data_IF_096310469673
#
_entry.id   IF_096310469673
#
_cell.length_a   1.000
_cell.length_b   1.000
_cell.length_c   1.000
_cell.angle_alpha   90.00
_cell.angle_beta   90.00
_cell.angle_gamma   90.00
#
_symmetry.space_group_name_H-M   'P 1'
#
loop_
_entity.id
_entity.type
_entity.pdbx_description
1 polymer ?
#
# COMPACT_ATOMS: atom_id res chain seq x y z
N UNK A 1 -4.62 30.39 -5.57
CA UNK A 1 -3.39 30.71 -4.27
C UNK A 1 -2.21 31.25 -5.57
N UNK A 2 -1.39 32.13 -5.53
CA UNK A 2 -0.35 32.55 -6.00
C UNK A 2 1.10 32.45 -4.82
N UNK A 3 2.21 31.78 -5.49
CA UNK A 3 3.26 32.25 -4.52
C UNK A 3 4.39 32.55 -5.51
N UNK A 4 5.52 33.35 -4.76
CA UNK A 4 7.12 33.36 -5.47
C UNK A 4 7.75 32.53 -5.20
N UNK A 5 8.66 32.15 -6.28
CA UNK A 5 9.59 31.35 -5.88
C UNK A 5 10.19 31.58 -4.95
N UNK A 6 10.63 32.25 -4.43
CA UNK A 6 11.21 32.87 -2.87
C UNK A 6 10.61 32.55 -1.85
N UNK A 7 9.04 32.47 -2.24
CA UNK A 7 8.42 31.87 -1.32
C UNK A 7 8.57 30.64 -1.20
N UNK A 8 8.49 29.78 -2.04
CA UNK A 8 8.80 28.17 -2.26
C UNK A 8 10.14 27.95 -1.53
N UNK A 9 10.69 28.51 -2.49
CA UNK A 9 12.02 28.11 -2.03
C UNK A 9 12.53 27.82 -0.49
N UNK A 10 12.22 29.41 0.90
CA UNK A 10 12.35 29.27 1.80
C UNK A 10 11.37 28.33 2.49
N UNK A 11 9.86 27.96 2.27
CA UNK A 11 9.22 27.05 2.53
C UNK A 11 9.89 25.63 2.52
N UNK A 12 10.81 25.54 1.23
CA UNK A 12 11.39 24.08 1.13
C UNK A 12 12.67 23.81 1.84
N UNK A 13 12.98 24.62 2.29
CA UNK A 13 14.97 25.41 2.33
C UNK A 13 15.72 24.69 1.56
N UNK A 14 15.58 25.34 0.10
CA UNK A 14 15.83 24.97 -1.14
C UNK A 14 16.46 26.62 -1.57
N UNK A 15 17.44 26.42 -2.44
CA UNK A 15 18.16 27.48 -2.96
C UNK A 15 17.15 27.78 -4.60
N UNK A 16 17.55 29.14 -5.18
CA UNK A 16 17.02 29.66 -6.30
C UNK A 16 18.12 29.29 -7.50
N UNK A 17 17.55 29.15 -8.37
CA UNK A 17 18.44 29.42 -9.81
C UNK A 17 18.01 30.03 -10.84
N UNK A 18 17.89 31.06 -10.86
CA UNK A 18 17.09 32.32 -11.95
C UNK A 18 16.30 32.89 -11.09
N UNK A 19 15.15 33.69 -11.67
CA UNK A 19 14.12 34.78 -11.46
C UNK A 19 13.44 34.30 -9.71
N UNK A 20 14.00 34.65 -8.82
CA UNK A 20 13.68 34.83 -7.05
C UNK A 20 11.69 35.41 -7.62
N UNK A 21 11.61 35.99 -8.43
CA UNK A 21 10.35 36.95 -8.52
C UNK A 21 9.25 36.38 -8.98
N UNK A 22 9.70 35.02 -10.17
CA UNK A 22 8.22 34.14 -10.71
C UNK A 22 7.79 33.73 -9.77
N UNK A 23 6.05 34.28 -10.28
CA UNK A 23 4.74 33.81 -9.74
C UNK A 23 4.57 32.47 -10.11
N UNK A 24 4.05 31.53 -9.45
CA UNK A 24 2.93 30.54 -9.95
C UNK A 24 2.05 29.94 -9.10
N UNK A 25 1.07 29.81 -9.70
CA UNK A 25 -0.63 29.71 -9.33
C UNK A 25 -1.12 28.31 -9.23
N UNK A 26 -0.63 27.23 -10.45
CA UNK A 26 -0.76 25.81 -10.11
C UNK A 26 0.60 24.98 -10.35
N UNK A 27 -0.04 23.78 -10.07
CA UNK A 27 0.96 22.80 -10.38
C UNK A 27 0.45 22.27 -11.62
N UNK A 28 1.75 21.17 -12.04
CA UNK A 28 1.55 20.36 -13.48
C UNK A 28 2.53 19.45 -13.35
N UNK A 29 2.52 18.43 -14.34
CA UNK A 29 3.38 17.39 -14.71
C UNK A 29 5.00 18.14 -15.28
N UNK A 30 5.90 17.63 -15.52
CA UNK A 30 6.84 18.47 -16.72
C UNK A 30 6.72 18.58 -17.70
N UNK A 31 5.52 17.65 -18.20
CA UNK A 31 6.13 17.52 -19.74
C UNK A 31 4.80 18.19 -20.18
N UNK A 32 3.60 18.88 -19.36
CA UNK A 32 2.55 19.78 -19.47
C UNK A 32 2.40 21.12 -19.04
N UNK A 33 3.93 21.41 -18.58
CA UNK A 33 4.10 22.49 -17.89
C UNK A 33 3.94 23.57 -18.83
N UNK A 34 3.01 25.17 -18.22
CA UNK A 34 3.08 26.29 -18.76
C UNK A 34 3.28 27.38 -17.59
N UNK A 35 3.47 28.33 -18.49
CA UNK A 35 3.84 29.76 -17.36
C UNK A 35 2.53 30.21 -16.64
N UNK A 36 3.47 30.75 -15.68
CA UNK A 36 2.45 30.11 -14.01
C UNK A 36 2.50 28.62 -13.25
N UNK A 37 3.01 27.46 -13.95
CA UNK A 37 2.83 26.82 -13.47
C UNK A 37 3.89 26.48 -12.41
N UNK A 38 4.05 25.01 -11.53
CA UNK A 38 5.22 25.03 -11.01
C UNK A 38 5.28 23.14 -11.06
N UNK A 39 6.89 22.93 -11.50
CA UNK A 39 6.89 21.04 -11.71
C UNK A 39 7.85 20.96 -10.93
N UNK A 40 8.06 19.77 -10.71
CA UNK A 40 8.88 18.89 -10.22
C UNK A 40 10.53 17.78 -11.37
N UNK A 41 11.45 17.88 -11.03
CA UNK A 41 11.92 16.63 -11.60
C UNK A 41 12.52 15.89 -10.64
N UNK A 42 12.37 15.02 -10.52
CA UNK A 42 12.68 13.45 -9.71
C UNK A 42 13.82 12.27 -10.53
N UNK A 43 13.06 11.90 -11.08
CA UNK A 43 13.61 10.65 -11.96
C UNK A 43 14.65 11.33 -13.18
N UNK A 44 15.14 11.10 -13.24
CA UNK A 44 16.21 11.04 -14.42
C UNK A 44 15.68 10.91 -16.07
N UNK A 45 14.70 10.23 -16.21
CA UNK A 45 14.22 9.80 -17.14
C UNK A 45 13.35 10.80 -18.34
N UNK A 46 13.05 11.68 -17.15
CA UNK A 46 12.32 12.61 -17.44
C UNK A 46 12.99 14.16 -17.49
N UNK A 47 14.45 14.22 -17.83
CA UNK A 47 15.04 15.13 -17.88
C UNK A 47 14.55 16.20 -19.17
N UNK A 48 14.30 15.10 -20.12
CA UNK A 48 14.29 15.60 -21.38
C UNK A 48 13.40 17.25 -21.75
N UNK A 49 12.21 16.54 -20.41
CA UNK A 49 11.29 17.54 -20.94
C UNK A 49 11.40 19.10 -19.73
N UNK A 50 12.56 18.98 -18.87
CA UNK A 50 12.82 20.16 -18.40
C UNK A 50 13.10 20.94 -19.46
N UNK A 51 13.95 20.48 -20.55
CA UNK A 51 14.87 21.71 -21.72
C UNK A 51 13.17 21.94 -22.72
N UNK A 52 12.54 21.20 -22.92
CA UNK A 52 11.04 21.88 -23.44
C UNK A 52 9.72 22.54 -22.85
N UNK A 53 9.77 21.92 -21.23
CA UNK A 53 8.94 22.62 -20.48
C UNK A 53 8.80 24.30 -20.19
N UNK A 54 7.55 25.07 -20.20
CA UNK A 54 7.35 25.42 -19.99
C UNK A 54 6.85 25.97 -18.89
N UNK A 55 6.64 25.47 -17.83
CA UNK A 55 6.83 25.70 -16.89
C UNK A 55 7.62 26.44 -15.79
N UNK A 56 7.24 27.76 -15.10
CA UNK A 56 7.73 29.11 -14.82
C UNK A 56 8.99 28.22 -13.72
N UNK A 57 8.13 27.55 -12.54
CA UNK A 57 9.07 26.95 -11.49
C UNK A 57 9.41 25.41 -12.05
N UNK A 58 10.49 24.70 -11.79
CA UNK A 58 10.68 23.59 -11.15
C UNK A 58 11.68 23.22 -10.27
N UNK A 59 11.27 22.31 -9.44
CA UNK A 59 12.04 21.62 -8.15
C UNK A 59 12.52 20.60 -8.77
N UNK A 60 14.17 20.76 -8.64
CA UNK A 60 15.17 19.78 -8.95
C UNK A 60 16.05 19.02 -7.82
N UNK A 61 17.01 18.26 -7.81
CA UNK A 61 18.12 17.96 -6.87
C UNK A 61 19.28 19.10 -6.76
N UNK A 62 19.63 19.36 -5.58
CA UNK A 62 20.54 20.37 -5.50
C UNK A 62 21.82 19.83 -6.07
N UNK A 63 21.64 18.83 -6.57
CA UNK A 63 23.05 18.51 -7.50
C UNK A 63 22.76 17.98 -8.89
N UNK A 64 21.28 18.28 -9.02
CA UNK A 64 21.02 18.29 -10.59
C UNK A 64 22.28 19.15 -11.69
N UNK A 65 22.84 18.63 -12.36
CA UNK A 65 23.66 19.62 -13.97
C UNK A 65 22.82 19.54 -14.90
N UNK A 66 22.13 20.77 -14.97
CA UNK A 66 21.42 20.83 -16.57
C UNK A 66 22.42 20.57 -17.86
N UNK A 67 22.18 19.43 -19.01
CA UNK A 67 23.33 19.07 -19.95
C UNK A 67 23.21 19.52 -20.98
N UNK A 68 21.66 21.25 -21.26
CA UNK A 68 20.98 21.84 -22.12
C UNK A 68 20.35 23.22 -21.66
N UNK A 69 20.35 24.17 -22.29
CA UNK A 69 19.73 25.75 -21.96
C UNK A 69 18.52 25.24 -21.71
N UNK A 70 17.96 25.79 -20.56
CA UNK A 70 16.55 25.81 -20.38
C UNK A 70 15.91 27.10 -19.66
N UNK A 71 14.88 27.22 -19.15
CA UNK A 71 14.14 28.68 -18.98
C UNK A 71 13.21 28.79 -17.69
N UNK A 72 12.98 28.15 -17.20
CA UNK A 72 12.37 27.51 -15.66
C UNK A 72 13.30 28.14 -14.66
N UNK A 73 12.83 28.68 -14.10
CA UNK A 73 13.93 29.11 -12.40
C UNK A 73 13.62 27.56 -11.71
N UNK A 74 14.58 27.31 -11.40
CA UNK A 74 15.26 26.04 -10.69
C UNK A 74 14.79 26.40 -9.36
N UNK A 75 14.28 25.83 -8.30
CA UNK A 75 14.77 25.18 -6.77
C UNK A 75 15.28 24.27 -6.72
N UNK A 76 16.67 24.18 -6.08
CA UNK A 76 17.24 23.29 -5.88
C UNK A 76 16.85 22.73 -4.28
N UNK A 77 16.58 21.55 -4.24
CA UNK A 77 16.48 20.85 -2.45
C UNK A 77 17.20 19.21 -2.71
N UNK A 78 17.14 19.10 -1.63
CA UNK A 78 17.52 17.80 -1.63
C UNK A 78 16.88 16.47 -1.95
N UNK A 79 15.55 16.43 -1.99
CA UNK A 79 15.09 15.30 -2.54
C UNK A 79 13.91 16.16 -2.75
N UNK A 80 13.54 15.92 -4.32
CA UNK A 80 12.57 16.48 -4.79
C UNK A 80 11.24 16.49 -4.75
N UNK A 81 11.27 15.06 -4.71
CA UNK A 81 9.93 14.16 -4.50
C UNK A 81 9.27 14.13 -3.22
N UNK A 82 10.31 14.44 -1.88
CA UNK A 82 9.83 14.84 -0.67
C UNK A 82 9.31 16.28 -0.82
N UNK A 83 10.08 17.62 -1.11
CA UNK A 83 9.70 18.78 -1.45
C UNK A 83 8.39 18.69 -2.12
N UNK A 84 8.08 18.19 -3.08
CA UNK A 84 6.98 18.20 -4.36
C UNK A 84 5.35 17.69 -3.34
N UNK A 85 5.95 16.48 -2.54
CA UNK A 85 5.17 15.90 -1.54
C UNK A 85 4.12 16.96 -0.05
N UNK A 86 5.03 17.59 -0.14
CA UNK A 86 4.80 18.73 1.21
C UNK A 86 4.05 19.59 0.71
N UNK A 87 4.66 19.97 -0.50
CA UNK A 87 3.55 21.20 -1.27
C UNK A 87 2.66 20.71 -1.69
N UNK A 88 2.19 19.53 -1.96
CA UNK A 88 0.78 18.76 -2.07
C UNK A 88 0.07 18.78 -1.17
N UNK A 89 0.59 18.58 -0.25
CA UNK A 89 0.13 18.33 1.69
C UNK A 89 -0.78 19.55 1.81
N UNK A 90 0.22 20.78 1.44
CA UNK A 90 -0.24 22.19 1.62
C UNK A 90 -1.15 22.65 0.61
N UNK A 91 -0.72 22.41 -0.39
CA UNK A 91 -1.86 22.92 -0.70
C UNK A 91 -3.64 22.27 -0.82
N UNK A 92 -3.41 20.79 -0.47
CA UNK A 92 -4.62 20.28 0.06
C UNK A 92 -5.10 20.41 1.69
N UNK A 93 -4.30 21.22 2.54
CA UNK A 93 -4.48 22.02 3.74
C UNK A 93 -5.32 23.36 3.21
N UNK A 94 -5.16 23.47 2.60
CA UNK A 94 -5.58 25.09 1.86
C UNK A 94 -6.86 24.74 1.28
N UNK A 95 -6.81 24.05 0.27
CA UNK A 95 -7.92 23.65 -0.16
C UNK A 95 -8.86 23.13 0.75
N UNK A 96 -9.09 22.46 1.87
CA UNK A 96 -9.76 21.64 2.79
C UNK A 96 -10.28 22.58 3.79
N UNK A 97 -8.93 23.86 3.95
CA UNK A 97 -9.72 24.42 5.07
C UNK A 97 -10.77 25.68 4.26
N UNK A 98 -10.72 25.90 3.13
CA UNK A 98 -11.87 26.73 2.64
C UNK A 98 -13.20 26.07 2.85
N UNK A 99 -13.27 24.20 2.90
CA UNK A 99 -14.07 23.84 2.71
C UNK A 99 -14.53 23.14 4.26
N UNK A 100 -13.80 23.50 5.23
CA UNK A 100 -13.87 22.73 6.88
C UNK A 100 -15.11 22.97 7.11
N UNK A 101 -15.92 21.61 6.91
CA UNK A 101 -17.23 21.44 7.59
C UNK A 101 -16.82 20.92 8.74
N UNK A 102 -17.78 21.20 9.71
CA UNK A 102 -18.16 20.59 11.14
C UNK A 102 -19.34 20.65 10.69
N UNK A 103 -19.66 20.16 12.09
CA UNK A 103 -21.49 19.48 12.54
C UNK A 103 -21.91 18.37 12.12
N UNK A 104 -23.01 17.88 12.86
CA UNK A 104 -23.89 16.73 11.91
C UNK A 104 -25.03 17.09 10.99
N UNK A 105 -25.25 16.54 10.21
CA UNK A 105 -26.21 16.92 9.01
C UNK A 105 -26.90 16.42 9.43
N UNK A 106 -28.62 16.73 8.96
CA UNK A 106 -29.52 16.93 9.66
C UNK A 106 -30.54 15.34 9.45
N UNK A 107 -29.70 14.59 7.80
CA UNK A 107 -29.77 13.43 7.52
C UNK A 107 -28.99 12.42 8.20
N UNK A 108 -28.06 12.41 9.00
CA UNK A 108 -27.01 12.03 10.18
C UNK A 108 -28.17 10.98 11.44
N UNK A 109 -28.05 10.16 10.81
CA UNK A 109 -28.04 9.41 12.25
C UNK A 109 -27.42 9.03 14.00
N UNK A 110 -26.92 9.69 14.91
CA UNK A 110 -26.17 9.58 15.52
C UNK A 110 -26.99 8.64 17.10
N UNK A 111 -26.68 8.47 17.29
CA UNK A 111 -27.12 7.27 18.59
C UNK A 111 -27.50 8.78 20.11
N UNK A 112 -28.65 8.62 20.95
CA UNK A 112 -28.10 9.82 22.17
C UNK A 112 -27.14 9.32 23.11
N UNK A 113 -26.76 8.01 22.75
CA UNK A 113 -25.45 7.16 23.93
C UNK A 113 -23.91 7.57 23.17
N UNK A 114 -24.21 8.08 21.99
CA UNK A 114 -22.96 7.93 21.71
C UNK A 114 -22.23 9.35 22.09
N UNK A 115 -21.07 9.58 22.07
CA UNK A 115 -20.17 10.81 22.32
C UNK A 115 -19.48 11.40 21.62
N UNK A 116 -19.61 12.59 20.85
CA UNK A 116 -19.28 12.75 19.69
C UNK A 116 -18.06 14.17 19.99
N UNK A 117 -17.13 14.33 19.66
CA UNK A 117 -15.79 15.00 20.32
C UNK A 117 -16.31 16.85 19.54
N UNK A 118 -15.51 17.42 19.65
CA UNK A 118 -14.84 19.06 19.03
C UNK A 118 -14.85 19.04 17.45
N UNK A 119 -15.42 19.94 16.84
CA UNK A 119 -15.01 19.57 15.27
C UNK A 119 -15.16 18.85 14.49
N UNK A 120 -16.09 17.91 14.85
CA UNK A 120 -16.46 16.14 14.32
C UNK A 120 -17.56 16.70 12.80
N UNK A 121 -17.03 16.17 11.68
CA UNK A 121 -18.00 16.66 10.65
C UNK A 121 -18.92 15.23 10.13
N UNK A 122 -20.30 15.01 10.50
CA UNK A 122 -21.01 13.84 9.72
C UNK A 122 -22.05 14.15 9.64
N UNK A 123 -21.79 13.38 7.58
CA UNK A 123 -22.36 13.89 6.42
C UNK A 123 -23.59 13.41 6.62
N UNK A 124 -24.57 13.14 5.69
CA UNK A 124 -25.59 13.21 5.23
C UNK A 124 -25.52 11.44 5.56
N UNK A 125 -26.64 11.03 5.82
CA UNK A 125 -27.21 9.65 5.91
C UNK A 125 -25.35 8.64 6.26
N UNK A 126 -24.95 8.84 7.36
CA UNK A 126 -24.29 8.39 8.37
C UNK A 126 -24.96 8.00 9.38
N UNK A 127 -24.26 6.31 10.17
CA UNK A 127 -25.64 6.28 11.10
C UNK A 127 -24.16 5.92 12.33
N UNK A 128 -24.39 6.37 12.94
CA UNK A 128 -23.96 6.14 14.38
C UNK A 128 -24.29 5.51 15.64
N UNK A 129 -23.83 4.32 16.01
CA UNK A 129 -24.69 3.57 17.35
C UNK A 129 -24.77 3.48 18.44
N UNK A 130 -25.45 3.16 19.06
CA UNK A 130 -25.14 3.10 20.60
C UNK A 130 -23.59 3.08 21.27
N UNK A 131 -23.10 4.16 22.06
CA UNK A 131 -21.83 4.33 22.84
C UNK A 131 -20.72 4.24 21.99
N UNK A 132 -20.87 4.59 20.57
CA UNK A 132 -19.88 5.03 19.94
C UNK A 132 -19.05 6.55 20.53
N UNK A 133 -17.87 6.05 20.95
CA UNK A 133 -17.09 7.58 20.79
C UNK A 133 -16.10 8.19 20.04
N UNK A 134 -16.19 9.06 19.64
CA UNK A 134 -15.63 9.19 18.45
C UNK A 134 -14.66 11.03 18.80
N UNK A 135 -13.40 10.80 18.83
CA UNK A 135 -12.68 12.09 19.32
C UNK A 135 -12.62 13.36 18.74
N UNK A 136 -12.10 14.26 18.63
CA UNK A 136 -11.94 15.84 17.96
C UNK A 136 -11.33 15.38 16.54
N UNK A 137 -11.73 16.30 15.92
CA UNK A 137 -11.73 16.68 14.44
C UNK A 137 -12.03 15.41 12.91
N UNK A 138 -12.83 14.78 13.54
CA UNK A 138 -13.06 13.60 12.92
C UNK A 138 -13.75 13.69 12.03
N UNK A 139 -13.82 13.41 10.55
CA UNK A 139 -14.78 13.67 9.61
C UNK A 139 -15.34 11.94 8.92
N UNK A 140 -16.48 12.05 9.20
CA UNK A 140 -17.31 10.68 8.97
C UNK A 140 -18.48 10.81 7.74
N UNK A 141 -18.02 10.81 6.58
CA UNK A 141 -18.59 11.29 5.34
C UNK A 141 -20.14 10.57 5.27
N UNK A 142 -20.84 11.02 4.20
CA UNK A 142 -21.97 10.09 3.84
C UNK A 142 -21.90 8.38 3.41
N UNK A 143 -23.12 8.08 4.54
CA UNK A 143 -23.17 6.92 4.05
C UNK A 143 -22.53 6.01 4.92
N UNK A 144 -21.37 6.50 5.69
CA UNK A 144 -20.48 5.47 6.74
C UNK A 144 -21.39 4.94 7.82
N UNK A 145 -21.04 3.94 8.21
CA UNK A 145 -21.77 3.37 9.31
C UNK A 145 -20.61 2.82 10.65
N UNK A 146 -20.96 2.88 11.80
CA UNK A 146 -20.24 3.04 12.43
C UNK A 146 -21.11 2.24 13.70
N UNK A 147 -20.85 0.74 13.82
CA UNK A 147 -21.21 0.06 14.62
C UNK A 147 -21.15 0.47 16.93
N UNK A 148 -22.22 -0.37 17.25
CA UNK A 148 -22.15 0.11 18.36
C UNK A 148 -20.78 -0.09 19.40
N UNK A 149 -20.70 0.47 20.05
CA UNK A 149 -19.34 0.55 21.58
C UNK A 149 -17.91 0.53 20.84
N UNK A 150 -17.88 0.90 19.60
CA UNK A 150 -16.68 1.37 18.30
C UNK A 150 -16.14 2.53 19.34
N UNK A 151 -14.88 2.96 18.94
CA UNK A 151 -14.06 4.38 19.67
C UNK A 151 -13.36 4.33 18.64
N UNK A 152 -13.29 5.07 17.98
CA UNK A 152 -12.85 6.50 16.79
C UNK A 152 -11.73 7.11 17.22
N UNK A 153 -10.40 7.33 17.47
CA UNK A 153 -9.38 8.47 17.64
C UNK A 153 -9.54 9.44 17.31
N UNK A 154 -8.26 10.47 17.41
CA UNK A 154 -8.38 12.23 16.65
C UNK A 154 -8.18 12.34 15.15
N UNK A 155 -8.66 13.38 15.00
CA UNK A 155 -8.50 13.84 13.46
C UNK A 155 -8.49 12.79 12.00
N UNK A 156 -9.12 11.43 12.35
CA UNK A 156 -9.78 10.24 11.66
C UNK A 156 -10.04 10.61 10.41
N UNK A 157 -10.36 10.50 9.35
CA UNK A 157 -11.28 10.77 8.04
C UNK A 157 -11.76 9.34 7.34
N UNK A 158 -12.90 9.28 7.14
CA UNK A 158 -13.76 8.01 7.01
C UNK A 158 -14.26 8.39 5.59
N UNK A 159 -14.03 7.45 4.15
CA UNK A 159 -14.57 8.44 3.08
C UNK A 159 -16.08 7.79 3.14
N UNK A 160 -16.61 8.16 1.91
CA UNK A 160 -18.27 7.95 1.93
C UNK A 160 -18.29 6.20 1.81
N UNK A 161 -19.55 5.75 2.52
CA UNK A 161 -20.02 3.91 2.09
C UNK A 161 -19.09 3.14 3.38
N UNK A 162 -17.71 3.77 4.14
CA UNK A 162 -16.95 3.05 5.25
C UNK A 162 -18.00 2.26 6.01
N UNK A 163 -17.86 1.17 6.52
CA UNK A 163 -18.56 0.78 7.51
C UNK A 163 -17.76 -0.54 8.07
N UNK A 164 -17.36 0.29 9.61
CA UNK A 164 -17.27 -0.44 10.56
C UNK A 164 -18.42 -1.27 11.48
N UNK A 165 -17.98 -2.30 11.73
CA UNK A 165 -18.80 -3.34 12.80
C UNK A 165 -18.79 -2.79 14.26
N UNK A 166 -19.30 -3.78 15.27
CA UNK A 166 -19.31 -3.02 16.53
C UNK A 166 -17.70 -3.38 17.00
N UNK A 167 -17.74 -2.88 18.30
CA UNK A 167 -16.32 -3.47 19.46
C UNK A 167 -15.41 -2.63 18.68
N UNK A 168 -15.14 -2.26 17.51
CA UNK A 168 -14.11 -2.00 16.80
C UNK A 168 -13.32 -0.74 17.44
N UNK A 169 -12.29 -0.93 17.55
CA UNK A 169 -10.85 0.73 17.84
C UNK A 169 -10.28 0.92 17.04
N UNK A 170 -10.07 2.21 16.57
CA UNK A 170 -9.75 2.97 15.57
C UNK A 170 -8.86 3.98 15.72
N UNK A 171 -7.32 4.34 15.74
CA UNK A 171 -6.52 5.03 16.33
C UNK A 171 -6.63 6.12 15.63
N UNK A 172 -5.89 7.40 15.86
CA UNK A 172 -6.01 8.55 15.22
C UNK A 172 -5.48 8.74 14.01
N UNK A 173 -5.58 9.78 13.32
CA UNK A 173 -4.96 10.34 11.96
C UNK A 173 -5.01 9.47 10.90
N UNK A 174 -5.79 8.28 11.30
CA UNK A 174 -6.58 6.99 10.45
C UNK A 174 -7.23 7.04 9.31
N UNK A 175 -6.93 6.39 8.14
CA UNK A 175 -7.53 7.40 6.74
C UNK A 175 -8.17 6.19 6.45
N UNK A 176 -10.02 6.09 5.80
CA UNK A 176 -10.29 4.95 5.19
C UNK A 176 -11.15 5.73 4.48
N UNK A 177 -10.84 4.81 3.19
CA UNK A 177 -11.15 5.09 1.83
C UNK A 177 -12.74 4.35 1.26
N UNK A 178 -13.25 4.94 0.41
CA UNK A 178 -14.96 4.56 0.30
C UNK A 178 -15.19 2.96 0.32
N UNK A 179 -16.61 2.71 0.87
CA UNK A 179 -16.60 1.03 1.05
C UNK A 179 -15.59 0.34 1.57
N UNK A 180 -14.65 0.42 2.14
CA UNK A 180 -13.98 -0.43 3.08
C UNK A 180 -15.06 -1.32 4.27
N UNK A 181 -14.68 -2.18 5.02
CA UNK A 181 -15.09 -2.77 5.60
C UNK A 181 -14.46 -3.29 6.75
N UNK A 182 -14.42 -2.70 8.21
CA UNK A 182 -13.81 -3.14 9.13
C UNK A 182 -14.31 -4.06 10.04
N UNK A 183 -14.12 -4.86 10.78
CA UNK A 183 -14.99 -5.87 11.27
C UNK A 183 -16.37 -7.02 11.02
N UNK A 184 -15.76 -7.20 9.80
CA UNK A 184 -16.95 -8.59 9.21
C UNK A 184 -16.58 -10.00 10.28
N UNK A 185 -17.58 -10.54 9.96
CA UNK A 185 -17.28 -12.15 10.29
C UNK A 185 -16.24 -12.51 9.76
N UNK A 186 -14.88 -13.48 10.29
CA UNK A 186 -13.75 -13.89 9.63
C UNK A 186 -14.32 -14.92 8.55
N UNK A 187 -13.83 -16.22 8.06
CA UNK A 187 -14.19 -17.56 6.99
C UNK A 187 -14.06 -18.60 8.26
N UNK A 188 -14.98 -17.97 9.17
CA UNK A 188 -14.88 -19.55 10.29
C UNK A 188 -16.20 -20.59 10.15
N UNK A 189 -15.81 -21.71 9.44
CA UNK A 189 -16.54 -22.82 9.29
C UNK A 189 -16.25 -24.63 9.86
N UNK A 190 -16.74 -25.47 10.71
CA UNK A 190 -16.40 -26.09 11.07
C UNK A 190 -17.46 -27.30 10.00
N UNK A 191 -16.13 -27.92 9.72
CA UNK A 191 -16.86 -29.52 8.75
C UNK A 191 -17.98 -30.00 9.29
N UNK A 192 -18.67 -30.85 8.78
CA UNK A 192 -19.72 -31.90 9.43
C UNK A 192 -19.53 -33.09 8.61
N UNK A 193 -19.76 -34.21 9.28
CA UNK A 193 -19.39 -35.40 8.66
C UNK A 193 -20.47 -35.63 7.19
N UNK A 194 -21.49 -35.01 7.55
CA UNK A 194 -22.25 -34.95 6.37
C UNK A 194 -21.81 -34.24 5.13
N UNK A 195 -20.75 -33.26 5.35
CA UNK A 195 -20.14 -33.17 4.09
C UNK A 195 -20.76 -31.12 4.02
N UNK A 196 -21.51 -31.38 5.43
CA UNK A 196 -22.08 -29.66 5.49
C UNK A 196 -21.40 -28.53 6.34
N UNK A 197 -21.26 -27.33 6.92
CA UNK A 197 -20.26 -26.76 7.20
C UNK A 197 -21.13 -25.86 8.58
N UNK A 198 -20.59 -26.03 9.64
CA UNK A 198 -21.46 -24.90 10.90
C UNK A 198 -21.09 -24.13 10.81
N UNK A 199 -21.24 -22.69 10.76
CA UNK A 199 -20.45 -21.47 10.46
C UNK A 199 -19.84 -21.72 12.41
N UNK A 200 -19.04 -20.72 12.38
CA UNK A 200 -18.36 -20.58 14.02
C UNK A 200 -18.64 -19.32 14.27
N UNK A 201 -19.43 -18.82 15.21
CA UNK A 201 -19.47 -17.31 15.70
C UNK A 201 -18.07 -16.56 15.63
N UNK A 202 -18.22 -15.41 15.47
CA UNK A 202 -16.42 -14.57 15.74
C UNK A 202 -17.00 -13.38 16.23
N UNK A 203 -16.17 -13.22 17.90
CA UNK A 203 -16.38 -12.49 18.77
C UNK A 203 -15.24 -11.52 19.51
N UNK A 204 -14.63 -12.07 18.73
CA UNK A 204 -13.08 -11.08 19.19
C UNK A 204 -13.40 -9.44 18.01
N UNK A 205 -12.88 -8.54 17.49
CA UNK A 205 -12.86 -7.42 17.21
C UNK A 205 -11.76 -7.07 15.90
N UNK A 206 -11.58 -6.20 15.55
CA UNK A 206 -10.47 -5.11 14.63
C UNK A 206 -9.75 -3.80 15.73
N UNK A 207 -8.34 -3.84 15.86
CA UNK A 207 -7.85 -2.81 16.33
C UNK A 207 -6.80 -2.14 14.87
N UNK A 208 -7.22 -0.90 14.93
CA UNK A 208 -6.30 -0.26 13.86
C UNK A 208 -5.61 0.90 14.53
N UNK A 209 -4.47 0.97 14.43
CA UNK A 209 -3.35 1.80 15.33
C UNK A 209 -3.48 3.03 14.39
N UNK A 210 -2.76 4.37 15.33
CA UNK A 210 -2.51 5.57 14.82
C UNK A 210 -1.96 5.51 13.12
N UNK A 211 -2.05 6.97 12.59
CA UNK A 211 -1.58 7.11 11.42
C UNK A 211 -1.53 5.74 9.90
N UNK A 212 -2.75 5.24 10.10
CA UNK A 212 -2.96 3.91 8.84
C UNK A 212 -4.11 4.35 8.25
N UNK A 213 -3.31 4.21 7.04
CA UNK A 213 -4.19 4.29 5.80
C UNK A 213 -4.55 3.14 4.95
N UNK A 214 -6.11 3.00 4.54
CA UNK A 214 -6.70 1.58 3.83
C UNK A 214 -7.10 2.20 2.90
N UNK A 215 -6.99 1.30 1.83
CA UNK A 215 -7.77 1.88 0.66
C UNK A 215 -8.89 1.34 -0.02
N UNK A 216 -9.81 1.72 -0.64
CA UNK A 216 -11.15 1.54 -0.99
C UNK A 216 -11.67 -0.06 -1.13
N UNK A 217 -12.63 -0.44 -0.68
CA UNK A 217 -13.14 -1.75 -0.99
C UNK A 217 -12.31 -3.17 -0.57
N UNK A 218 -11.48 -2.42 0.66
CA UNK A 218 -10.30 -3.57 1.42
C UNK A 218 -11.56 -3.80 2.27
N UNK A 219 -11.46 -5.25 3.07
CA UNK A 219 -12.31 -5.69 3.78
C UNK A 219 -11.42 -6.14 5.14
N UNK A 220 -11.33 -6.34 6.57
CA UNK A 220 -10.32 -6.47 7.51
C UNK A 220 -11.29 -6.86 8.38
N UNK A 221 -11.27 -8.54 8.49
CA UNK A 221 -12.11 -9.47 9.45
C UNK A 221 -11.83 -9.33 10.97
N UNK A 222 -13.26 -9.25 11.29
CA UNK A 222 -12.85 -9.25 13.22
C UNK A 222 -11.95 -10.94 13.14
N UNK A 223 -11.40 -10.73 14.34
CA UNK A 223 -10.90 -11.90 15.07
C UNK A 223 -12.02 -13.06 15.44
N UNK A 224 -11.50 -14.04 15.36
CA UNK A 224 -12.72 -15.13 15.97
C UNK A 224 -12.52 -14.65 17.59
N UNK A 225 -11.67 -14.88 18.44
CA UNK A 225 -11.30 -14.31 19.76
C UNK A 225 -10.12 -13.30 19.60
N UNK A 226 -10.57 -12.40 20.83
CA UNK A 226 -9.07 -11.74 21.08
C UNK A 226 -9.35 -10.40 19.61
N UNK A 227 -8.27 -10.45 18.21
CA UNK A 227 -8.09 -8.97 17.68
C UNK A 227 -8.05 -9.17 16.76
N UNK A 228 -8.26 -8.86 15.57
CA UNK A 228 -7.44 -8.73 14.47
C UNK A 228 -6.83 -7.11 14.08
N UNK A 229 -5.28 -7.15 14.18
CA UNK A 229 -4.46 -5.98 14.66
C UNK A 229 -4.01 -5.12 13.15
N UNK A 230 -3.71 -3.79 12.48
CA UNK A 230 -3.10 -3.03 11.87
C UNK A 230 -2.46 -2.23 12.89
N UNK A 231 -1.01 -2.47 13.03
CA UNK A 231 -0.31 -1.41 13.52
C UNK A 231 0.11 -0.39 13.26
N UNK A 232 0.80 1.10 13.29
CA UNK A 232 1.05 2.08 13.61
C UNK A 232 1.43 2.33 12.13
N UNK A 233 1.20 3.16 11.04
CA UNK A 233 1.57 3.76 10.16
C UNK A 233 1.69 2.90 8.99
N UNK A 234 0.92 1.52 9.11
CA UNK A 234 0.71 0.56 7.63
C UNK A 234 0.08 1.58 6.87
N UNK A 235 0.33 1.08 5.75
CA UNK A 235 -0.26 1.40 4.17
C UNK A 235 -0.71 0.27 3.49
N UNK A 236 -2.27 0.28 3.03
CA UNK A 236 -3.23 -0.53 2.63
C UNK A 236 -3.70 -0.34 1.66
N UNK A 237 -3.56 -0.61 0.60
CA UNK A 237 -4.13 -0.65 -0.60
C UNK A 237 -5.90 -0.81 -1.15
N UNK A 238 -6.17 -0.69 -1.96
CA UNK A 238 -7.41 -1.23 -2.86
C UNK A 238 -7.14 -2.82 -2.82
N UNK A 239 -8.44 -3.08 -2.78
CA UNK A 239 -9.23 -4.56 -2.98
C UNK A 239 -8.45 -5.77 -2.08
N UNK A 240 -7.79 -5.29 -0.78
CA UNK A 240 -7.59 -6.06 -0.12
C UNK A 240 -7.98 -6.77 1.34
N UNK A 241 -7.78 -8.68 0.84
CA UNK A 241 -8.38 -8.64 2.18
C UNK A 241 -7.62 -9.23 3.07
N UNK A 242 -8.02 -8.94 4.52
CA UNK A 242 -7.05 -9.36 6.04
C UNK A 242 -8.14 -10.07 6.61
N UNK A 243 -7.68 -11.51 6.87
CA UNK A 243 -8.87 -12.49 7.26
C UNK A 243 -8.16 -12.14 9.17
N UNK A 244 -9.23 -13.12 9.49
CA UNK A 244 -9.20 -13.15 11.32
C UNK A 244 -7.92 -13.01 11.85
N UNK A 245 -7.81 -12.83 12.92
CA UNK A 245 -6.44 -13.10 13.66
C UNK A 245 -5.50 -12.31 12.77
N UNK A 246 -5.61 -12.06 12.31
CA UNK A 246 -4.20 -11.10 11.09
C UNK A 246 -3.26 -9.93 11.88
N UNK A 247 -2.48 -9.81 12.22
CA UNK A 247 -1.13 -8.58 12.72
C UNK A 247 -0.75 -8.09 11.41
N UNK A 248 -0.65 -7.27 11.39
CA UNK A 248 0.14 -6.07 10.49
C UNK A 248 1.04 -5.27 10.93
N UNK A 249 2.17 -5.76 10.47
CA UNK A 249 3.46 -4.84 11.39
C UNK A 249 3.04 -3.01 11.06
N UNK A 250 4.42 -3.02 12.01
CA UNK A 250 4.14 -1.12 12.20
C UNK A 250 4.53 -0.74 10.37
N UNK A 251 4.55 0.10 10.00
CA UNK A 251 4.87 0.76 8.74
C UNK A 251 4.58 0.08 7.86
N UNK A 252 4.25 -1.06 7.69
CA UNK A 252 3.92 -2.39 6.50
C UNK A 252 3.36 -1.75 5.43
N UNK A 253 3.45 -1.78 4.04
CA UNK A 253 2.60 -1.38 2.81
C UNK A 253 2.43 -3.11 1.97
N UNK A 254 1.04 -2.76 1.88
CA UNK A 254 -0.11 -4.12 1.36
C UNK A 254 -0.46 -3.12 -0.04
N UNK A 255 0.49 -3.73 -1.22
CA UNK A 255 -0.41 -3.37 -2.56
C UNK A 255 -1.97 -4.06 -2.73
N UNK A 256 -2.20 -3.59 -4.04
CA UNK A 256 -3.67 -3.88 -4.33
C UNK A 256 -4.20 -5.59 -4.30
N UNK A 257 -5.00 -5.67 -4.26
CA UNK A 257 -5.53 -7.18 -4.35
C UNK A 257 -4.52 -8.60 -3.80
N UNK A 258 -4.21 -8.03 -2.96
CA UNK A 258 -3.18 -8.56 -2.15
C UNK A 258 -4.26 -9.85 -1.02
N UNK A 259 -4.38 -11.36 -0.43
CA UNK A 259 -4.98 -12.13 0.18
C UNK A 259 -3.97 -12.33 1.70
N UNK A 260 -4.10 -12.03 2.84
CA UNK A 260 -3.80 -12.58 3.99
C UNK A 260 -4.85 -13.13 4.54
N UNK A 261 -4.45 -14.84 4.71
CA UNK A 261 -5.35 -15.66 5.27
C UNK A 261 -5.06 -15.73 6.89
N UNK A 262 -6.11 -16.38 7.59
CA UNK A 262 -6.21 -15.90 8.96
C UNK A 262 -5.17 -16.14 10.00
N UNK A 263 -5.03 -15.73 10.99
CA UNK A 263 -3.49 -15.89 11.96
C UNK A 263 -2.36 -15.55 11.59
N UNK A 264 -1.93 -15.43 10.32
CA UNK A 264 -0.16 -14.89 9.92
C UNK A 264 -0.61 -13.23 10.59
N UNK A 265 1.22 -13.52 10.70
CA UNK A 265 1.83 -11.95 11.31
C UNK A 265 2.51 -11.66 10.58
N UNK A 266 2.66 -10.39 9.87
CA UNK A 266 3.55 -9.61 8.96
C UNK A 266 4.79 -8.94 9.86
N UNK A 267 5.44 -8.99 9.98
CA UNK A 267 6.88 -8.40 10.48
C UNK A 267 6.74 -6.83 10.07
N UNK A 268 7.62 -5.89 11.18
CA UNK A 268 7.18 -4.19 10.85
C UNK A 268 7.78 -4.10 9.43
N UNK A 269 7.88 -3.08 8.75
CA UNK A 269 8.31 -2.23 7.65
C UNK A 269 8.36 -3.43 6.67
N UNK A 270 7.25 -4.23 6.55
CA UNK A 270 7.17 -5.49 5.51
C UNK A 270 6.71 -4.54 4.20
N UNK A 271 6.94 -5.03 3.11
CA UNK A 271 6.56 -4.94 1.61
C UNK A 271 6.04 -5.37 0.76
N UNK A 272 4.54 -5.46 0.54
CA UNK A 272 3.88 -6.43 -0.30
C UNK A 272 3.46 -5.75 -1.40
N UNK A 273 4.29 -6.77 -2.93
CA UNK A 273 3.47 -6.30 -3.96
C UNK A 273 1.68 -6.96 -4.36
N UNK A 274 1.53 -6.20 -5.23
CA UNK A 274 0.00 -6.66 -5.35
C UNK A 274 -0.26 -7.98 -6.07
N UNK A 275 -1.48 -8.45 -5.84
CA UNK A 275 -2.03 -9.65 -6.17
C UNK A 275 -1.02 -10.95 -4.97
N UNK A 276 -0.94 -10.48 -4.18
CA UNK A 276 0.22 -11.65 -3.28
C UNK A 276 -0.76 -12.57 -2.54
N UNK A 277 -0.92 -13.81 -2.37
CA UNK A 277 -1.31 -14.52 -1.37
C UNK A 277 -0.66 -15.04 -0.30
N UNK A 278 -1.19 -15.02 0.62
CA UNK A 278 -0.22 -15.65 1.86
C UNK A 278 -0.93 -16.38 2.82
N UNK A 279 -0.85 -17.60 2.95
CA UNK A 279 -1.09 -18.80 3.60
C UNK A 279 -1.76 -18.69 5.08
N UNK A 280 -2.72 -19.07 5.86
CA UNK A 280 -2.46 -19.04 7.21
C UNK A 280 -1.86 -19.52 8.25
N UNK A 281 -1.81 -18.55 9.53
CA UNK A 281 -0.72 -18.72 10.54
C UNK A 281 0.81 -19.09 10.36
N UNK A 282 0.93 -18.09 9.40
CA UNK A 282 2.43 -17.89 8.92
C UNK A 282 3.10 -16.91 9.97
N UNK A 283 4.21 -16.67 10.10
CA UNK A 283 5.30 -15.69 10.39
C UNK A 283 6.13 -15.09 9.49
N UNK A 284 6.01 -13.71 9.38
CA UNK A 284 6.71 -13.19 8.13
C UNK A 284 8.15 -11.87 9.10
N UNK A 285 8.99 -12.62 8.80
CA UNK A 285 10.11 -11.47 9.82
C UNK A 285 10.26 -10.03 9.22
N UNK A 286 10.53 -9.43 9.97
CA UNK A 286 10.57 -7.64 9.81
C UNK A 286 11.41 -7.79 8.33
N UNK A 287 11.36 -6.37 7.52
CA UNK A 287 11.31 -5.90 6.54
C UNK A 287 11.36 -6.97 4.99
N UNK A 288 10.31 -8.02 5.33
CA UNK A 288 9.83 -9.11 4.33
C UNK A 288 9.71 -8.00 2.85
N UNK A 289 10.29 -8.66 2.28
CA UNK A 289 9.73 -7.63 0.17
C UNK A 289 9.42 -9.11 -0.30
N UNK A 290 7.73 -8.86 -0.77
CA UNK A 290 7.39 -10.15 -1.81
C UNK A 290 6.60 -9.25 -2.82
N UNK A 291 7.56 -10.01 -3.82
CA UNK A 291 7.33 -8.92 -5.25
C UNK A 291 5.52 -9.26 -6.45
N UNK A 292 5.24 -8.78 -6.45
CA UNK A 292 3.85 -9.12 -7.48
C UNK A 292 3.55 -10.47 -7.94
N UNK A 293 2.28 -10.80 -7.26
CA UNK A 293 1.65 -12.32 -8.04
C UNK A 293 1.96 -13.39 -6.86
N UNK A 294 3.47 -13.56 -6.05
CA UNK A 294 3.77 -14.02 -4.94
C UNK A 294 2.47 -14.94 -4.29
N UNK A 295 3.10 -16.24 -3.98
CA UNK A 295 2.18 -16.99 -3.12
C UNK A 295 3.29 -17.38 -1.89
N UNK A 296 3.06 -17.07 -0.74
CA UNK A 296 3.75 -17.49 0.40
C UNK A 296 2.81 -18.81 1.18
N UNK A 297 3.76 -19.61 1.47
CA UNK A 297 2.83 -21.01 2.09
C UNK A 297 4.09 -21.56 3.19
N UNK A 298 4.73 -20.69 3.76
CA UNK A 298 6.13 -21.18 4.59
C UNK A 298 6.03 -20.05 5.51
N UNK A 299 6.80 -20.01 6.81
CA UNK A 299 7.62 -19.00 7.64
C UNK A 299 8.49 -18.29 6.93
N UNK A 300 8.64 -16.85 6.92
CA UNK A 300 9.98 -16.62 6.59
C UNK A 300 10.48 -15.74 7.78
N UNK A 301 11.83 -16.09 8.24
CA UNK A 301 12.41 -16.08 9.45
C UNK A 301 13.76 -15.34 8.96
N UNK A 302 13.88 -15.09 8.02
CA UNK A 302 15.33 -14.56 7.75
C UNK A 302 14.54 -12.65 7.42
N UNK A 303 15.30 -11.55 8.07
CA UNK A 303 15.15 -10.22 7.97
C UNK A 303 15.58 -9.89 6.70
N UNK A 304 14.41 -8.74 6.11
CA UNK A 304 14.80 -7.65 5.21
C UNK A 304 15.21 -8.73 3.64
N UNK A 305 14.66 -9.94 3.49
CA UNK A 305 14.63 -10.42 2.57
C UNK A 305 13.69 -10.29 1.39
N UNK A 306 13.99 -10.45 0.23
CA UNK A 306 13.47 -10.17 -0.87
C UNK A 306 12.74 -11.73 -1.66
N UNK A 307 11.57 -11.91 -2.07
CA UNK A 307 10.97 -12.70 -2.19
C UNK A 307 9.96 -12.82 -3.50
N UNK A 308 10.04 -13.84 -4.43
CA UNK A 308 8.91 -14.06 -5.64
C UNK A 308 8.73 -15.67 -5.74
N UNK A 309 7.91 -15.43 -7.03
CA UNK A 309 7.01 -16.44 -7.76
C UNK A 309 6.11 -17.10 -6.51
N UNK A 310 5.94 -18.11 -7.00
CA UNK A 310 4.02 -19.21 -6.55
C UNK A 310 4.59 -20.88 -6.86
N UNK A 311 5.15 -21.54 -6.26
CA UNK A 311 5.73 -21.01 -4.50
C UNK A 311 6.35 -20.00 -4.75
N UNK A 312 6.68 -19.28 -3.38
CA UNK A 312 7.64 -17.81 -3.52
C UNK A 312 9.12 -18.66 -3.19
N UNK A 313 9.97 -18.17 -3.54
CA UNK A 313 11.58 -18.37 -3.56
C UNK A 313 12.29 -16.99 -3.14
N UNK A 314 13.50 -17.05 -2.90
CA UNK A 314 14.27 -15.97 -2.85
C UNK A 314 14.44 -15.60 -4.14
N UNK A 315 14.76 -14.28 -4.18
CA UNK A 315 14.01 -13.60 -5.43
C UNK A 315 15.56 -13.58 -6.54
N UNK A 316 17.03 -13.51 -6.22
CA UNK A 316 17.64 -14.25 -7.00
C UNK A 316 17.81 -15.25 -7.39
N UNK A 317 17.40 -16.67 -6.82
CA UNK A 317 17.05 -17.57 -6.98
C UNK A 317 15.83 -17.79 -8.00
N UNK A 318 15.13 -17.01 -8.13
CA UNK A 318 13.58 -16.99 -8.70
C UNK A 318 14.05 -16.53 -10.08
N UNK A 319 14.63 -15.18 -10.13
CA UNK A 319 15.10 -14.66 -11.26
C UNK A 319 16.36 -15.58 -12.05
N UNK A 320 16.80 -16.84 -11.83
CA UNK A 320 17.55 -17.34 -12.36
C UNK A 320 16.83 -18.87 -12.90
N UNK A 321 15.77 -19.27 -12.26
CA UNK A 321 14.53 -20.05 -12.64
C UNK A 321 14.16 -19.63 -13.93
N UNK A 322 13.71 -18.50 -13.80
CA UNK A 322 12.42 -17.77 -14.64
C UNK A 322 13.09 -17.88 -15.89
N UNK A 323 14.87 -17.54 -16.20
CA UNK A 323 15.98 -17.69 -17.06
C UNK A 323 15.44 -18.91 -18.07
N UNK A 324 15.79 -19.86 -17.09
CA UNK A 324 15.51 -21.40 -17.75
C UNK A 324 14.34 -21.83 -18.19
N UNK A 325 13.46 -21.40 -17.68
CA UNK A 325 12.05 -21.62 -17.49
C UNK A 325 11.49 -21.42 -18.90
N UNK A 326 12.11 -20.53 -19.52
CA UNK A 326 11.84 -19.72 -21.05
C UNK A 326 12.52 -20.43 -22.07
N UNK A 327 13.81 -21.06 -21.78
CA UNK A 327 13.82 -22.16 -22.35
C UNK A 327 13.81 -23.94 -22.58
N UNK A 328 12.80 -24.18 -20.88
CA UNK A 328 12.77 -25.41 -20.64
C UNK A 328 12.69 -26.48 -22.04
N UNK A 329 11.43 -26.30 -23.38
CA UNK A 329 11.85 -26.88 -24.30
C UNK A 329 12.86 -27.36 -25.42
N UNK A 330 13.62 -26.38 -25.28
CA UNK A 330 14.97 -26.24 -25.85
C UNK A 330 16.13 -27.22 -25.22
N UNK A 331 16.10 -27.48 -23.37
CA UNK A 331 16.94 -27.70 -22.31
C UNK A 331 16.51 -29.32 -22.51
N UNK A 332 14.85 -29.38 -22.99
CA UNK A 332 14.73 -31.16 -22.93
C UNK A 332 15.05 -31.60 -24.27
N UNK A 333 15.15 -31.28 -25.51
CA UNK A 333 15.55 -31.27 -26.09
C UNK A 333 17.46 -31.94 -26.41
N UNK A 334 17.56 -31.06 -25.53
CA UNK A 334 19.40 -31.20 -25.29
C UNK A 334 19.17 -32.58 -24.41
N UNK A 335 18.90 -32.70 -23.33
CA UNK A 335 18.75 -33.75 -22.55
C UNK A 335 18.39 -35.23 -23.45
N UNK A 336 17.37 -35.08 -24.23
CA UNK A 336 17.20 -36.51 -24.82
C UNK A 336 18.06 -36.80 -25.88
N UNK A 337 18.63 -36.00 -26.61
CA UNK A 337 19.77 -36.06 -27.62
C UNK A 337 21.06 -36.46 -26.71
N UNK A 338 21.42 -36.23 -25.53
CA UNK A 338 22.39 -36.35 -24.94
C UNK A 338 22.24 -38.00 -24.18
N UNK A 339 21.45 -37.68 -23.98
CA UNK A 339 20.73 -39.14 -23.62
C UNK A 339 20.76 -40.68 -24.61
N UNK A 340 20.72 -40.15 -25.76
CA UNK A 340 21.10 -41.14 -26.84
C UNK A 340 21.74 -41.23 -27.19
N UNK A 341 22.71 -39.90 -27.28
CA UNK A 341 24.76 -40.23 -27.29
C UNK A 341 25.41 -41.17 -26.21
N UNK A 342 24.34 -40.85 -24.78
CA UNK A 342 24.95 -41.76 -24.02
C UNK A 342 24.97 -43.35 -23.96
N UNK A 343 23.83 -43.42 -24.83
CA UNK A 343 23.43 -44.83 -24.89
C UNK A 343 24.18 -45.43 -26.29
N UNK A 344 24.51 -44.88 -27.05
CA UNK A 344 25.21 -45.17 -27.83
C UNK A 344 26.51 -45.37 -27.92
N UNK A 345 27.35 -44.44 -26.53
CA UNK A 345 28.58 -44.82 -26.48
C UNK A 345 29.06 -46.23 -25.38
N UNK A 346 27.48 -46.34 -24.29
CA UNK A 346 27.57 -47.43 -23.51
C UNK A 346 27.56 -48.89 -24.32
N UNK A 347 26.86 -48.74 -25.51
CA UNK A 347 26.90 -49.76 -25.77
C UNK A 347 28.25 -50.45 -26.83
N UNK A 348 28.73 -49.09 -27.79
CA UNK A 348 30.27 -49.22 -27.72
C UNK A 348 31.18 -49.43 -26.96
N UNK A 349 31.20 -49.38 -25.50
CA UNK A 349 31.87 -49.68 -24.89
C UNK A 349 31.91 -51.15 -24.74
N UNK A 350 30.60 -51.55 -24.49
CA UNK A 350 30.44 -53.11 -23.95
C UNK A 350 30.76 -53.63 -25.26
N UNK A 351 30.86 -53.47 -26.25
CA UNK A 351 31.47 -54.15 -27.45
C UNK A 351 32.82 -54.37 -27.95
N UNK A 352 33.27 -53.27 -27.48
CA UNK A 352 35.03 -53.52 -27.10
C UNK A 352 35.38 -53.96 -25.84
N UNK A 353 34.74 -53.97 -24.58
CA UNK A 353 35.00 -54.59 -23.84
C UNK A 353 34.86 -56.56 -24.18
N UNK A 354 34.40 -56.72 -24.68
CA UNK A 354 33.85 -57.99 -25.05
C UNK A 354 35.22 -58.47 -26.16
N UNK A 355 35.69 -57.58 -26.75
CA UNK A 355 36.50 -57.53 -28.16
C UNK A 355 38.01 -58.32 -27.60
N UNK A 356 37.95 -57.07 -26.01
CA UNK A 356 39.31 -57.52 -25.82
C UNK A 356 39.64 -58.74 -24.52
N UNK A 357 38.23 -59.09 -24.33
CA UNK A 357 38.42 -60.71 -23.41
C UNK A 357 38.48 -61.86 -24.25
N UNK A 358 38.45 -61.55 -25.74
CA UNK A 358 39.01 -62.81 -26.87
C UNK A 358 40.37 -63.11 -27.51
#
# INVERSE_FOLDING_TARGET
>A
MQFTATQISQFLNGSIDGNPDVAVTELSKIEDGKEGSLSFLSNPKYETFLYSTQASVVIVSKDFAPTQPYTSTLIRVENPYSAFTILLDKYNEAVNAQTAQSGTDKLAFVHPTAKIGKNVFIDAFAYVAENVEIADGCKINAQTFIGANSKIGENSTFFPGVKIYHNSIIGSRVVIHSNTVIGSDGFGFAPQKDGTYNKIPQIGNVIIEDDVEIGANTTVDRATMGSTIVKKGAKIDNLIQIAHNVEIGENTVLAAQSGISGSTKIGPNSVVGGQVGIAGHLTLAKGTQIGAQAGINFNITEENKQWHGSPAQPLRNWMRASVIFKHLPDVEKRINALEEELKKLTAELEKNTIHNER
#
